data_IF_324055927304
#
_entry.id   IF_324055927304
#
_cell.length_a   1.000
_cell.length_b   1.000
_cell.length_c   1.000
_cell.angle_alpha   90.00
_cell.angle_beta   90.00
_cell.angle_gamma   90.00
#
_symmetry.space_group_name_H-M   'P 1'
#
loop_
_entity.id
_entity.type
_entity.pdbx_description
1 polymer ?
#
# COMPACT_ATOMS: atom_id res chain seq x y z
N UNK A 1 55.26 5.84 20.32
CA UNK A 1 55.02 6.26 18.84
C UNK A 1 53.90 5.83 18.37
N UNK A 2 53.01 6.77 17.84
CA UNK A 2 51.56 6.15 17.37
C UNK A 2 52.09 6.37 16.16
N UNK A 3 51.82 5.73 15.09
CA UNK A 3 51.53 5.67 13.80
C UNK A 3 50.55 6.60 13.40
N UNK A 4 50.36 8.07 12.30
CA UNK A 4 49.36 8.27 11.87
C UNK A 4 48.49 7.71 10.64
N UNK A 5 47.45 7.24 10.63
CA UNK A 5 46.83 6.65 9.87
C UNK A 5 46.38 7.32 8.52
N UNK A 6 47.49 7.07 7.85
CA UNK A 6 47.58 8.32 6.28
C UNK A 6 45.72 8.43 5.76
N UNK A 7 45.10 9.68 5.77
CA UNK A 7 44.23 10.00 5.24
C UNK A 7 44.71 9.91 3.22
N UNK A 8 43.33 9.45 2.79
CA UNK A 8 43.42 9.11 1.28
C UNK A 8 43.67 10.37 0.56
N UNK A 9 45.01 10.74 -0.09
CA UNK A 9 44.89 11.67 -0.91
C UNK A 9 43.80 11.93 -1.91
N UNK A 10 43.21 13.43 -0.89
CA UNK A 10 42.65 14.21 -2.07
C UNK A 10 43.05 14.22 -3.37
N UNK A 11 42.74 13.96 -4.65
CA UNK A 11 43.05 14.03 -6.09
C UNK A 11 42.36 15.88 -6.14
N UNK A 12 43.36 16.73 -6.34
CA UNK A 12 42.34 18.01 -6.49
C UNK A 12 41.61 17.93 -7.65
N UNK A 13 40.31 18.38 -7.23
CA UNK A 13 39.31 18.85 -8.36
C UNK A 13 39.96 19.64 -9.35
N UNK A 14 40.36 19.45 -11.14
CA UNK A 14 40.51 20.26 -12.12
C UNK A 14 39.62 21.01 -11.97
N UNK A 15 37.99 21.12 -11.87
CA UNK A 15 37.03 21.44 -11.86
C UNK A 15 36.17 22.97 -11.49
N UNK A 16 36.36 24.01 -11.98
CA UNK A 16 36.37 25.29 -11.64
C UNK A 16 35.54 25.38 -10.97
N UNK A 17 35.01 26.48 -9.82
CA UNK A 17 34.07 26.37 -9.24
C UNK A 17 32.76 27.25 -10.19
N UNK A 18 32.87 27.38 -10.94
CA UNK A 18 31.58 27.69 -11.81
C UNK A 18 31.47 26.65 -12.21
N UNK A 19 31.94 25.85 -13.00
CA UNK A 19 32.13 24.20 -13.37
C UNK A 19 30.98 23.33 -12.10
N UNK A 20 31.18 23.13 -10.66
CA UNK A 20 30.92 22.68 -9.96
C UNK A 20 29.42 23.38 -9.34
N UNK A 21 29.03 24.40 -9.81
CA UNK A 21 28.33 25.41 -9.17
C UNK A 21 27.19 24.91 -10.06
N UNK A 22 27.51 24.86 -11.98
CA UNK A 22 26.78 24.56 -12.66
C UNK A 22 26.17 22.79 -12.82
N UNK A 23 27.21 21.87 -12.18
CA UNK A 23 26.80 20.99 -12.02
C UNK A 23 25.61 20.75 -10.79
N UNK A 24 25.81 21.17 -9.63
CA UNK A 24 24.82 21.69 -8.61
C UNK A 24 23.36 21.98 -8.83
N UNK A 25 23.52 23.02 -9.97
CA UNK A 25 22.14 23.56 -10.47
C UNK A 25 21.47 22.29 -11.10
N UNK A 26 22.26 21.54 -12.12
CA UNK A 26 21.80 20.78 -12.85
C UNK A 26 20.95 19.57 -12.00
N UNK A 27 21.85 19.18 -11.15
CA UNK A 27 21.16 17.80 -10.35
C UNK A 27 19.84 18.63 -9.85
N UNK A 28 19.46 19.73 -8.62
CA UNK A 28 18.43 20.24 -8.73
C UNK A 28 17.63 19.85 -9.22
N UNK A 29 17.77 20.64 -10.91
CA UNK A 29 16.89 21.00 -11.65
C UNK A 29 16.61 19.49 -12.46
N UNK A 30 17.03 17.94 -12.51
CA UNK A 30 16.97 17.10 -12.99
C UNK A 30 15.87 16.13 -11.94
N UNK A 31 15.74 16.58 -10.60
CA UNK A 31 15.10 15.79 -9.66
C UNK A 31 14.02 16.80 -8.98
N UNK A 32 13.61 18.03 -9.89
CA UNK A 32 12.79 19.01 -9.73
C UNK A 32 11.01 18.37 -9.32
N UNK A 33 10.98 17.26 -10.64
CA UNK A 33 9.55 16.39 -10.17
C UNK A 33 9.16 16.10 -9.45
N UNK A 34 10.65 15.14 -9.02
CA UNK A 34 10.76 14.24 -7.80
C UNK A 34 9.46 14.75 -6.79
N UNK A 35 9.18 13.74 -5.90
CA UNK A 35 8.51 14.23 -4.00
C UNK A 35 9.51 14.78 -3.63
N UNK A 36 9.75 15.99 -2.76
CA UNK A 36 10.89 16.75 -2.25
C UNK A 36 11.82 15.46 -1.45
N UNK A 37 11.19 14.94 -0.75
CA UNK A 37 11.64 13.91 0.04
C UNK A 37 12.78 12.93 -0.36
N UNK A 38 12.28 12.20 -1.79
CA UNK A 38 12.94 11.71 -2.49
C UNK A 38 14.20 12.20 -3.11
N UNK A 39 14.09 13.81 -3.62
CA UNK A 39 14.68 14.61 -3.93
C UNK A 39 15.87 15.13 -3.20
N UNK A 40 15.42 15.67 -2.22
CA UNK A 40 16.29 15.58 -0.58
C UNK A 40 17.03 14.23 -1.06
N UNK A 41 16.88 12.94 -0.68
CA UNK A 41 17.77 12.10 -0.37
C UNK A 41 18.83 12.21 -1.55
N UNK A 42 18.39 11.86 -3.00
CA UNK A 42 19.94 11.81 -4.02
C UNK A 42 20.64 13.20 -3.56
N UNK A 43 19.66 14.44 -3.48
CA UNK A 43 20.71 15.65 -2.99
C UNK A 43 22.05 14.89 -2.07
N UNK A 44 21.43 14.23 -0.89
CA UNK A 44 21.94 13.86 0.47
C UNK A 44 23.04 12.77 -0.16
N UNK A 45 22.95 11.48 -1.29
CA UNK A 45 24.02 11.06 -1.59
C UNK A 45 24.88 11.26 -2.21
N UNK A 46 24.66 12.13 -3.30
CA UNK A 46 25.25 12.88 -3.54
C UNK A 46 26.47 14.10 -2.68
N UNK A 47 25.88 14.59 -2.18
CA UNK A 47 26.52 15.69 -1.44
C UNK A 47 27.45 14.60 -0.50
N UNK A 48 26.90 13.57 -0.24
CA UNK A 48 27.73 12.63 0.44
C UNK A 48 29.21 12.00 -0.19
N UNK A 49 28.72 11.59 -1.69
CA UNK A 49 29.74 11.57 -2.24
C UNK A 49 30.74 12.40 -2.56
N UNK A 50 30.57 13.59 -3.06
CA UNK A 50 31.15 14.71 -3.18
C UNK A 50 31.98 15.07 -1.75
N UNK A 51 31.69 14.96 -0.56
CA UNK A 51 32.67 15.00 0.64
C UNK A 51 33.81 14.00 0.96
N UNK A 52 33.14 12.99 0.44
CA UNK A 52 34.15 11.65 0.38
C UNK A 52 35.19 11.31 -0.58
N UNK A 53 34.84 11.55 -1.97
CA UNK A 53 35.58 11.46 -2.61
C UNK A 53 35.91 12.50 -3.80
N UNK A 54 35.08 13.28 -3.49
CA UNK A 54 35.74 15.31 -4.53
C UNK A 54 34.46 15.08 -5.39
N UNK A 55 34.27 16.13 -6.30
CA UNK A 55 34.03 16.21 -7.51
C UNK A 55 33.50 15.24 -8.79
N UNK A 56 34.96 14.57 -8.92
CA UNK A 56 34.41 13.01 -9.68
C UNK A 56 33.52 12.48 -9.11
N UNK A 57 33.45 12.08 -7.68
CA UNK A 57 32.89 11.01 -7.06
C UNK A 57 31.33 11.56 -6.95
N UNK A 58 31.21 12.71 -6.75
CA UNK A 58 29.48 12.94 -7.05
C UNK A 58 28.60 12.86 -8.36
N UNK A 59 29.71 13.55 -9.68
CA UNK A 59 29.55 13.14 -10.99
C UNK A 59 29.32 11.84 -10.72
N UNK A 60 29.70 10.77 -10.65
CA UNK A 60 30.11 9.42 -10.87
C UNK A 60 28.50 8.88 -9.83
N UNK A 61 28.47 9.68 -8.84
CA UNK A 61 26.94 9.52 -8.20
C UNK A 61 25.89 9.40 -8.82
N UNK A 62 25.96 11.20 -9.31
CA UNK A 62 24.79 11.54 -10.06
C UNK A 62 24.16 10.52 -11.06
N UNK A 63 25.38 10.44 -12.15
CA UNK A 63 25.16 8.94 -13.22
C UNK A 63 24.15 7.86 -13.03
N UNK A 64 24.96 7.37 -11.32
CA UNK A 64 24.81 5.96 -11.00
C UNK A 64 22.95 6.22 -10.73
N UNK A 65 22.77 7.32 -10.28
CA UNK A 65 21.06 7.73 -9.86
C UNK A 65 20.54 7.83 -11.38
N UNK A 66 20.57 8.35 -11.91
CA UNK A 66 20.18 8.71 -13.09
C UNK A 66 19.72 7.34 -14.02
N UNK A 67 21.22 6.19 -14.02
CA UNK A 67 21.08 5.07 -14.67
C UNK A 67 19.87 3.98 -14.17
N UNK A 68 20.08 4.20 -12.59
CA UNK A 68 19.65 3.11 -11.90
C UNK A 68 18.30 3.69 -11.18
N UNK A 69 17.88 4.35 -10.71
CA UNK A 69 16.88 5.03 -9.59
C UNK A 69 15.89 6.07 -9.97
N UNK A 70 16.33 6.58 -10.69
CA UNK A 70 15.67 8.09 -11.26
C UNK A 70 14.50 7.18 -12.11
N UNK A 71 14.70 6.74 -13.17
CA UNK A 71 13.59 5.76 -14.48
C UNK A 71 12.58 5.25 -13.25
N UNK A 72 13.05 4.56 -12.37
CA UNK A 72 12.22 3.55 -11.45
C UNK A 72 11.54 4.61 -10.63
N UNK A 73 12.02 5.53 -9.84
CA UNK A 73 11.38 6.53 -8.88
C UNK A 73 9.95 7.17 -9.75
N UNK A 74 10.58 7.98 -11.14
CA UNK A 74 9.26 8.54 -11.56
C UNK A 74 8.19 7.66 -12.22
N UNK A 75 8.59 5.98 -12.64
CA UNK A 75 7.70 4.75 -12.84
C UNK A 75 7.05 5.04 -11.81
N UNK A 76 7.44 4.93 -10.92
CA UNK A 76 6.92 4.26 -9.19
C UNK A 76 5.83 5.61 -8.79
N UNK A 77 6.40 6.88 -8.75
CA UNK A 77 5.32 8.15 -8.65
C UNK A 77 4.56 8.00 -9.90
N UNK A 78 4.17 8.02 -10.61
CA UNK A 78 3.45 8.10 -12.07
C UNK A 78 2.19 6.70 -11.57
N UNK A 79 2.61 5.97 -10.93
CA UNK A 79 1.61 4.93 -10.82
C UNK A 79 0.25 5.45 -9.57
N UNK A 80 1.20 6.53 -8.51
CA UNK A 80 0.43 6.75 -7.38
C UNK A 80 -0.13 8.26 -8.10
N UNK A 81 0.57 9.43 -8.81
CA UNK A 81 0.48 10.78 -9.22
C UNK A 81 -0.81 10.79 -9.93
N UNK A 82 -2.01 11.92 -9.96
CA UNK A 82 -2.58 12.08 -11.16
C UNK A 82 -2.08 13.02 -11.99
N UNK A 83 -1.95 12.36 -13.33
CA UNK A 83 -1.67 13.78 -14.49
C UNK A 83 -1.89 14.60 -14.41
N UNK A 84 -0.91 15.87 -14.35
CA UNK A 84 -1.73 16.97 -14.90
C UNK A 84 -2.19 17.46 -15.93
N UNK A 85 -3.69 17.38 -16.37
CA UNK A 85 -3.73 17.39 -17.12
C UNK A 85 -5.59 17.72 -17.48
N UNK A 86 -5.66 17.63 -18.85
CA UNK A 86 -7.47 18.42 -18.58
C UNK A 86 -8.22 16.96 -18.20
N UNK A 87 -8.97 17.12 -16.83
CA UNK A 87 -9.74 16.58 -16.90
C UNK A 87 -10.80 15.80 -17.71
N UNK A 88 -11.03 14.40 -17.49
CA UNK A 88 -11.67 13.88 -18.16
C UNK A 88 -12.83 14.69 -18.42
N UNK A 89 -13.45 14.86 -19.43
CA UNK A 89 -14.71 15.92 -19.91
C UNK A 89 -16.11 15.21 -19.30
N UNK A 90 -16.14 13.76 -19.27
CA UNK A 90 -17.06 12.75 -18.66
C UNK A 90 -17.37 12.50 -17.15
N UNK A 91 -16.00 13.79 -16.18
CA UNK A 91 -16.13 13.04 -14.43
C UNK A 91 -17.69 13.62 -14.25
N UNK A 92 -18.51 14.54 -14.83
CA UNK A 92 -19.31 14.97 -14.48
C UNK A 92 -20.52 14.88 -15.18
N UNK A 93 -20.49 14.13 -16.30
CA UNK A 93 -21.41 13.93 -17.32
C UNK A 93 -22.16 14.91 -17.80
N UNK A 94 -21.43 15.79 -17.82
CA UNK A 94 -21.65 17.22 -18.82
C UNK A 94 -22.63 17.90 -17.47
N UNK A 95 -23.17 17.63 -15.87
CA UNK A 95 -24.09 18.35 -15.09
C UNK A 95 -23.40 19.20 -14.01
N UNK A 96 -22.00 19.54 -13.84
CA UNK A 96 -21.27 19.89 -13.23
C UNK A 96 -21.98 21.16 -12.41
N UNK A 97 -21.68 21.80 -11.23
CA UNK A 97 -21.40 23.32 -11.34
C UNK A 97 -20.36 23.70 -12.50
N UNK A 98 -20.59 25.36 -12.58
CA UNK A 98 -19.85 26.01 -13.74
C UNK A 98 -18.21 26.10 -12.59
N UNK A 99 -18.05 25.95 -11.39
CA UNK A 99 -16.60 26.05 -10.54
C UNK A 99 -15.94 24.48 -10.39
N UNK A 100 -17.09 23.41 -10.34
CA UNK A 100 -16.93 21.81 -10.66
C UNK A 100 -15.53 21.66 -10.85
N UNK A 101 -15.16 21.66 -12.00
CA UNK A 101 -14.04 21.41 -12.75
C UNK A 101 -12.36 22.25 -12.22
N UNK A 102 -12.94 23.94 -11.79
CA UNK A 102 -11.37 24.14 -11.18
C UNK A 102 -11.46 24.06 -9.66
N UNK A 103 -12.19 23.52 -9.16
CA UNK A 103 -12.22 22.68 -7.74
C UNK A 103 -11.50 21.52 -7.54
N UNK A 104 -11.73 20.56 -8.26
CA UNK A 104 -11.41 19.41 -8.59
C UNK A 104 -9.99 19.30 -8.92
N UNK A 105 -9.58 20.67 -10.20
CA UNK A 105 -8.03 20.79 -10.50
C UNK A 105 -7.35 21.70 -9.13
N UNK A 106 -7.57 22.14 -8.53
CA UNK A 106 -7.32 22.65 -7.26
C UNK A 106 -6.71 21.35 -6.16
N UNK A 107 -7.87 20.59 -5.87
CA UNK A 107 -7.76 19.21 -5.28
C UNK A 107 -6.91 18.46 -5.48
N UNK A 108 -6.78 18.39 -7.33
CA UNK A 108 -5.76 17.69 -7.92
C UNK A 108 -4.55 17.82 -7.47
N UNK A 109 -3.87 19.26 -7.69
CA UNK A 109 -2.49 19.54 -7.08
C UNK A 109 -2.39 19.37 -5.82
N UNK A 110 -3.34 19.50 -4.77
CA UNK A 110 -2.92 18.97 -3.05
C UNK A 110 -3.05 17.73 -2.73
N UNK A 111 -3.57 16.84 -4.16
CA UNK A 111 -3.51 15.52 -3.90
C UNK A 111 -2.13 14.75 -4.30
N UNK A 112 -2.30 15.27 -4.92
CA UNK A 112 -0.57 15.01 -5.84
C UNK A 112 0.69 15.16 -4.73
N UNK A 113 0.45 16.32 -3.51
CA UNK A 113 1.47 17.00 -2.87
C UNK A 113 1.16 16.21 -1.61
N UNK A 114 0.28 15.71 -1.33
CA UNK A 114 0.18 14.18 -0.33
C UNK A 114 1.31 13.67 0.24
N UNK A 115 1.88 13.12 -1.14
CA UNK A 115 3.05 12.25 -1.00
C UNK A 115 4.19 12.99 0.15
N UNK A 116 4.44 14.13 0.27
CA UNK A 116 5.50 15.20 0.26
C UNK A 116 4.42 15.51 2.19
N UNK A 117 3.47 15.76 2.09
CA UNK A 117 2.39 16.18 3.27
C UNK A 117 2.72 14.61 4.49
N UNK A 118 1.75 15.48 5.41
CA UNK A 118 1.70 14.49 6.64
C UNK A 118 -0.17 14.16 6.75
N UNK A 119 -0.18 13.69 7.86
CA UNK A 119 -1.74 13.28 8.01
C UNK A 119 -2.97 14.67 8.17
N UNK A 120 -2.45 15.52 8.64
CA UNK A 120 -3.18 16.77 8.66
C UNK A 120 -3.63 17.35 7.49
N UNK A 121 -2.46 16.93 6.29
CA UNK A 121 -3.13 17.58 5.02
C UNK A 121 -3.89 16.38 4.21
N UNK A 122 -4.07 15.22 4.39
CA UNK A 122 -4.74 14.25 4.11
C UNK A 122 -5.88 14.47 4.24
N UNK A 123 -6.49 14.92 5.66
CA UNK A 123 -7.31 15.30 6.70
C UNK A 123 -8.33 16.23 5.82
N UNK A 124 -7.48 17.40 5.93
CA UNK A 124 -7.64 18.62 4.85
C UNK A 124 -8.76 18.55 3.71
N UNK A 125 -7.78 17.39 2.84
CA UNK A 125 -7.71 17.13 1.79
C UNK A 125 -9.52 16.48 1.79
N UNK A 126 -9.43 15.73 2.43
CA UNK A 126 -10.96 14.65 2.83
C UNK A 126 -12.04 15.86 3.08
N UNK A 127 -11.55 16.19 3.66
CA UNK A 127 -12.82 17.48 4.45
C UNK A 127 -13.34 18.56 3.36
N UNK A 128 -12.01 18.76 2.82
CA UNK A 128 -12.63 19.89 1.47
C UNK A 128 -13.33 19.13 0.31
N UNK A 129 -12.68 18.01 -0.09
CA UNK A 129 -13.35 16.83 -1.00
C UNK A 129 -14.53 16.48 -0.63
N UNK A 130 -15.08 15.74 0.48
CA UNK A 130 -16.68 15.72 0.58
C UNK A 130 -17.74 17.02 1.14
N UNK A 131 -17.43 18.32 1.51
CA UNK A 131 -18.03 19.15 1.33
C UNK A 131 -18.26 19.46 -0.01
N UNK A 132 -17.03 19.56 -1.01
CA UNK A 132 -17.33 19.89 -2.74
C UNK A 132 -18.30 18.85 -3.34
N UNK A 133 -18.31 17.91 -2.62
CA UNK A 133 -19.18 16.37 -3.25
C UNK A 133 -20.62 16.47 -2.54
N UNK A 134 -20.64 16.99 -1.49
CA UNK A 134 -21.75 17.56 -0.38
C UNK A 134 -22.69 18.40 -1.38
N UNK A 135 -22.05 19.63 -2.02
CA UNK A 135 -22.74 20.98 -2.77
C UNK A 135 -22.98 20.57 -3.83
N UNK A 136 -21.98 19.69 -4.47
CA UNK A 136 -22.31 19.11 -6.17
C UNK A 136 -24.05 17.94 -6.20
N UNK A 137 -23.85 17.58 -5.12
CA UNK A 137 -24.64 16.39 -5.02
C UNK A 137 -26.41 17.22 -4.42
N UNK A 138 -26.25 18.36 -4.04
CA UNK A 138 -27.63 19.21 -3.82
C UNK A 138 -27.70 20.35 -5.16
N UNK A 139 -26.38 20.66 -5.91
CA UNK A 139 -26.72 20.61 -6.87
C UNK A 139 -27.62 20.29 -8.04
N UNK A 140 -26.93 18.69 -8.19
CA UNK A 140 -27.59 18.20 -9.28
C UNK A 140 -29.33 17.40 -8.50
N UNK A 141 -29.59 17.61 -7.42
CA UNK A 141 -30.60 17.50 -6.45
C UNK A 141 -31.54 18.93 -7.14
N UNK A 142 -31.61 19.77 -7.43
CA UNK A 142 -31.78 21.19 -7.10
C UNK A 142 -32.23 20.80 -9.24
N UNK A 143 -31.46 20.50 -9.55
CA UNK A 143 -31.17 20.91 -11.46
C UNK A 143 -31.92 19.38 -11.71
N UNK A 144 -32.20 18.45 -11.52
CA UNK A 144 -32.98 17.65 -11.70
C UNK A 144 -33.84 17.25 -10.70
N UNK A 145 -34.35 17.73 -10.20
CA UNK A 145 -35.51 17.92 -9.19
C UNK A 145 -37.28 17.32 -9.91
N UNK A 146 -37.24 17.57 -11.23
CA UNK A 146 -38.26 16.46 -11.95
C UNK A 146 -38.27 15.12 -12.61
N UNK A 147 -36.89 14.79 -12.69
CA UNK A 147 -36.39 13.59 -12.84
C UNK A 147 -37.07 12.67 -12.05
N UNK A 148 -37.40 11.29 -12.41
CA UNK A 148 -37.48 10.34 -11.38
C UNK A 148 -36.55 10.30 -10.31
N UNK A 149 -36.82 9.40 -9.32
CA UNK A 149 -36.19 9.72 -8.01
C UNK A 149 -34.49 8.37 -8.65
N UNK A 150 -34.97 7.25 -9.12
CA UNK A 150 -33.87 6.31 -9.62
C UNK A 150 -33.31 6.88 -10.46
N UNK A 151 -33.47 7.70 -11.67
CA UNK A 151 -32.53 8.19 -12.39
C UNK A 151 -31.76 9.30 -11.53
N UNK A 152 -32.64 9.82 -10.89
CA UNK A 152 -31.42 10.83 -9.94
C UNK A 152 -30.24 10.37 -9.30
N UNK A 153 -30.78 9.13 -8.48
CA UNK A 153 -29.42 8.43 -7.62
C UNK A 153 -28.65 8.23 -8.37
N UNK A 154 -28.95 7.56 -9.86
CA UNK A 154 -28.13 7.02 -10.76
C UNK A 154 -27.28 8.12 -11.38
N UNK A 155 -27.52 9.31 -11.58
CA UNK A 155 -26.86 10.50 -11.66
C UNK A 155 -25.95 10.58 -10.54
N UNK A 156 -26.07 10.81 -9.70
CA UNK A 156 -25.40 11.21 -8.13
C UNK A 156 -24.56 10.12 -7.65
N UNK A 157 -25.06 9.28 -8.63
CA UNK A 157 -23.83 8.01 -7.72
C UNK A 157 -22.49 7.93 -9.19
N UNK A 158 -23.16 8.29 -10.49
CA UNK A 158 -21.72 7.97 -11.54
C UNK A 158 -21.05 9.43 -11.13
N UNK A 159 -21.71 10.62 -10.57
CA UNK A 159 -20.76 11.72 -10.57
C UNK A 159 -19.58 11.11 -9.37
N UNK A 160 -20.73 10.97 -8.36
CA UNK A 160 -19.63 10.42 -7.01
C UNK A 160 -18.65 9.47 -7.20
N UNK A 161 -19.10 8.70 -8.35
CA UNK A 161 -18.13 7.47 -8.51
C UNK A 161 -16.87 7.63 -9.58
N UNK A 162 -17.39 8.68 -10.30
CA UNK A 162 -16.03 9.54 -11.29
C UNK A 162 -15.28 10.03 -10.22
N UNK A 163 -15.19 10.98 -9.21
CA UNK A 163 -14.61 11.76 -8.49
C UNK A 163 -13.88 10.50 -7.45
N UNK A 164 -14.62 9.38 -7.23
CA UNK A 164 -13.90 8.83 -6.30
C UNK A 164 -12.56 7.90 -7.17
N UNK A 165 -12.55 7.33 -8.44
CA UNK A 165 -11.94 6.71 -9.39
C UNK A 165 -10.77 7.97 -9.72
N UNK A 166 -10.67 8.99 -10.02
CA UNK A 166 -10.00 10.41 -10.17
C UNK A 166 -8.82 10.70 -9.41
N UNK A 167 -9.50 10.51 -8.04
CA UNK A 167 -8.70 10.33 -6.90
C UNK A 167 -8.26 8.93 -6.27
N UNK A 168 -8.46 8.11 -7.20
CA UNK A 168 -7.94 6.81 -7.02
C UNK A 168 -8.35 6.16 -5.99
N UNK A 169 -9.50 6.06 -5.82
CA UNK A 169 -10.19 5.73 -4.68
C UNK A 169 -11.63 4.43 -5.38
N UNK A 170 -11.36 3.14 -4.82
CA UNK A 170 -12.46 2.41 -5.26
C UNK A 170 -13.60 2.85 -4.95
N UNK A 171 -14.95 2.99 -5.90
CA UNK A 171 -16.57 3.57 -5.33
C UNK A 171 -16.98 2.14 -4.92
N UNK A 172 -17.74 2.28 -3.88
CA UNK A 172 -18.58 1.59 -3.14
C UNK A 172 -19.93 0.74 -3.88
N UNK A 173 -19.57 -0.85 -3.90
CA UNK A 173 -20.32 -1.42 -4.88
C UNK A 173 -20.39 -1.23 -6.54
N UNK A 174 -19.17 -0.64 -6.95
CA UNK A 174 -18.73 -0.09 -8.30
C UNK A 174 -19.37 -1.50 -9.30
N UNK A 175 -19.06 -2.47 -8.85
CA UNK A 175 -19.08 -3.96 -10.04
C UNK A 175 -20.91 -4.20 -9.89
N UNK A 176 -21.60 -4.04 -8.50
CA UNK A 176 -22.99 -4.27 -8.47
C UNK A 176 -23.85 -2.88 -9.78
N UNK A 177 -23.16 -1.31 -9.26
CA UNK A 177 -23.50 -0.36 -10.30
C UNK A 177 -23.25 -0.84 -11.85
N UNK A 178 -22.44 -0.76 -12.29
CA UNK A 178 -22.39 -1.60 -13.35
C UNK A 178 -23.49 -2.45 -14.49
N UNK A 179 -23.35 -3.63 -13.18
CA UNK A 179 -24.34 -4.72 -13.79
C UNK A 179 -25.90 -4.16 -12.80
N UNK A 180 -25.98 -3.30 -12.76
CA UNK A 180 -27.20 -2.90 -12.81
C UNK A 180 -27.98 -3.35 -11.82
N UNK A 181 -27.17 -3.81 -10.40
CA UNK A 181 -27.92 -5.06 -10.03
C UNK A 181 -27.75 -4.02 -7.99
N UNK A 182 -27.71 -2.74 -7.83
CA UNK A 182 -28.54 -2.28 -6.79
C UNK A 182 -29.79 -1.54 -6.65
N UNK A 183 -30.55 -1.30 -5.65
CA UNK A 183 -31.58 -0.84 -5.26
C UNK A 183 -31.21 0.67 -4.85
N UNK A 184 -32.26 1.30 -5.07
CA UNK A 184 -32.15 2.92 -4.60
C UNK A 184 -32.11 2.84 -2.92
N UNK A 185 -32.00 2.06 -1.82
CA UNK A 185 -31.76 1.91 -1.20
C UNK A 185 -30.08 1.73 -0.43
N UNK A 186 -29.74 1.00 -1.44
CA UNK A 186 -28.03 0.90 -1.79
C UNK A 186 -27.21 1.53 -2.52
N UNK A 187 -27.97 2.54 -3.69
CA UNK A 187 -27.66 3.59 -4.14
C UNK A 187 -26.99 4.71 -3.08
N UNK A 188 -28.26 5.45 -2.08
CA UNK A 188 -28.04 6.02 -1.48
C UNK A 188 -26.77 6.03 -0.19
N UNK A 189 -27.09 4.59 0.77
CA UNK A 189 -25.80 4.44 1.08
C UNK A 189 -24.06 4.54 0.66
N UNK A 190 -24.39 3.84 -0.79
CA UNK A 190 -23.49 4.67 -1.44
C UNK A 190 -22.66 5.57 -1.83
N UNK A 191 -23.74 6.56 -2.28
CA UNK A 191 -23.38 7.62 -2.21
C UNK A 191 -23.08 8.36 -0.77
N UNK A 192 -23.80 8.30 0.25
CA UNK A 192 -23.51 8.65 1.49
C UNK A 192 -22.45 8.46 2.19
N UNK A 193 -21.87 7.43 1.65
CA UNK A 193 -20.48 6.94 2.20
C UNK A 193 -19.50 7.67 1.18
N UNK A 194 -19.59 8.13 -0.27
CA UNK A 194 -18.39 8.54 -1.01
C UNK A 194 -18.56 10.23 -0.30
N UNK A 195 -19.79 10.54 -0.20
CA UNK A 195 -20.25 12.09 0.17
C UNK A 195 -19.30 12.63 1.76
N UNK A 196 -18.62 11.47 2.66
CA UNK A 196 -18.75 10.86 3.92
C UNK A 196 -17.00 11.41 3.97
N UNK A 197 -16.67 12.86 5.02
CA UNK A 197 -15.51 12.81 5.24
C UNK A 197 -14.46 11.55 5.50
N UNK A 198 -15.17 10.66 6.58
CA UNK A 198 -14.55 9.16 6.86
C UNK A 198 -13.71 8.61 5.94
N UNK A 199 -14.61 8.67 4.87
CA UNK A 199 -14.35 7.81 3.47
C UNK A 199 -13.00 8.51 2.87
N UNK A 200 -12.92 9.57 2.78
CA UNK A 200 -11.95 9.90 2.06
C UNK A 200 -10.58 10.37 2.95
N UNK A 201 -10.97 10.72 4.08
CA UNK A 201 -9.80 10.35 5.54
C UNK A 201 -9.33 8.92 5.38
N UNK A 202 -9.61 7.91 5.55
CA UNK A 202 -9.37 6.41 5.33
C UNK A 202 -8.89 6.38 4.11
N UNK A 203 -8.92 6.75 3.16
CA UNK A 203 -8.33 6.36 1.45
C UNK A 203 -7.26 6.98 1.53
N UNK A 204 -6.99 8.61 1.82
CA UNK A 204 -6.02 9.32 1.48
C UNK A 204 -4.57 8.90 2.41
N UNK A 205 -5.19 8.90 3.44
CA UNK A 205 -4.14 8.36 4.44
C UNK A 205 -3.33 6.81 3.97
N UNK A 206 -4.12 5.80 3.80
CA UNK A 206 -3.99 4.64 3.30
C UNK A 206 -3.12 4.57 2.12
N UNK A 207 -3.37 5.27 1.52
CA UNK A 207 -2.96 5.72 -0.31
C UNK A 207 -1.98 6.51 -0.19
N UNK A 208 -1.45 7.24 0.45
CA UNK A 208 -0.04 8.32 0.76
C UNK A 208 0.74 7.17 1.59
N UNK A 209 0.67 6.35 2.29
CA UNK A 209 1.56 5.24 2.97
C UNK A 209 1.94 4.78 1.87
N UNK A 210 1.33 3.98 1.71
CA UNK A 210 1.95 3.07 0.35
C UNK A 210 2.29 3.76 -0.90
N UNK A 211 2.01 4.67 -1.27
CA UNK A 211 2.67 5.56 -1.62
C UNK A 211 4.07 6.10 -1.24
N UNK A 212 4.43 6.35 -0.59
CA UNK A 212 5.47 6.56 0.27
C UNK A 212 6.70 5.52 0.33
N UNK A 213 6.03 4.33 0.84
CA UNK A 213 6.32 2.83 1.30
C UNK A 213 6.96 2.64 -0.60
N UNK A 214 6.66 2.79 -1.20
CA UNK A 214 6.49 1.74 -2.75
C UNK A 214 7.97 2.85 -3.30
N UNK A 215 7.32 4.25 -3.34
CA UNK A 215 8.93 5.01 -3.08
C UNK A 215 10.13 4.55 -2.48
N UNK A 216 10.41 4.18 -1.06
CA UNK A 216 11.43 4.19 -0.42
C UNK A 216 12.09 2.55 -0.18
N UNK A 217 10.91 1.92 -0.99
CA UNK A 217 11.59 0.09 -1.95
C UNK A 217 11.52 0.40 -2.74
N UNK A 218 11.74 1.29 -3.78
CA UNK A 218 11.89 1.66 -5.22
C UNK A 218 13.45 2.19 -4.95
N UNK A 219 13.70 3.39 -3.77
CA UNK A 219 15.30 4.04 -3.23
C UNK A 219 15.98 2.91 -2.49
N UNK A 220 15.59 2.03 -2.35
CA UNK A 220 16.53 0.90 -1.39
C UNK A 220 16.50 1.21 0.50
N UNK A 221 15.46 1.71 0.49
CA UNK A 221 15.44 1.87 2.02
C UNK A 221 14.67 0.51 2.75
N UNK A 222 14.05 -0.53 1.87
CA UNK A 222 13.25 -1.51 1.67
C UNK A 222 14.44 -2.51 0.99
N UNK A 223 15.45 -2.92 2.09
CA UNK A 223 16.48 -4.18 2.12
C UNK A 223 17.53 -4.77 3.01
N UNK A 224 17.28 -6.08 2.82
CA UNK A 224 18.60 -6.59 3.70
C UNK A 224 19.41 -6.02 4.28
N UNK A 225 20.12 -5.01 3.62
CA UNK A 225 21.56 -4.17 4.38
C UNK A 225 20.79 -2.69 5.03
N UNK A 226 19.06 -2.58 4.90
CA UNK A 226 18.81 -1.39 5.81
C UNK A 226 18.07 -1.74 6.65
N UNK A 227 16.76 -2.52 6.20
CA UNK A 227 15.89 -2.91 6.34
C UNK A 227 14.60 -3.54 5.85
N UNK A 228 14.33 -4.85 6.27
CA UNK A 228 13.56 -6.07 5.78
C UNK A 228 11.83 -6.11 5.59
N UNK A 229 11.63 -5.20 6.08
CA UNK A 229 10.21 -4.87 6.17
C UNK A 229 9.51 -4.04 5.67
N UNK A 230 9.97 -2.80 6.09
CA UNK A 230 9.29 -1.65 5.95
C UNK A 230 10.14 -0.66 6.02
N UNK A 231 10.15 0.61 5.64
CA UNK A 231 11.14 2.03 5.51
C UNK A 231 11.52 2.16 7.12
N UNK A 232 12.82 2.51 7.30
CA UNK A 232 13.02 2.80 8.84
C UNK A 232 11.96 4.24 8.83
N UNK A 233 11.33 5.26 8.47
CA UNK A 233 10.50 6.31 8.25
C UNK A 233 9.18 5.63 8.86
N UNK A 234 8.79 4.53 8.19
CA UNK A 234 7.66 3.81 8.61
C UNK A 234 7.83 3.63 9.92
N UNK A 235 8.95 2.65 10.38
CA UNK A 235 8.93 1.97 11.68
C UNK A 235 8.43 3.32 12.58
N UNK A 236 9.31 3.97 12.67
CA UNK A 236 9.55 5.30 13.74
C UNK A 236 7.95 5.65 13.83
N UNK A 237 6.88 6.11 12.57
CA UNK A 237 5.49 6.30 12.61
C UNK A 237 4.61 5.37 13.19
N UNK A 238 4.93 4.07 12.79
CA UNK A 238 4.55 2.85 13.40
C UNK A 238 4.08 3.26 14.98
N UNK A 239 5.33 3.25 15.56
CA UNK A 239 6.20 3.36 16.65
C UNK A 239 5.87 4.73 17.84
N UNK A 240 5.78 5.50 16.95
CA UNK A 240 4.76 6.50 17.65
C UNK A 240 3.37 6.35 17.58
N UNK A 241 3.12 6.15 16.41
CA UNK A 241 1.34 6.11 16.19
C UNK A 241 0.81 4.69 17.78
N UNK A 242 1.45 4.05 17.94
CA UNK A 242 1.81 3.08 19.10
C UNK A 242 1.74 3.51 20.00
N UNK A 243 2.41 4.35 20.37
CA UNK A 243 2.44 4.63 21.58
C UNK A 243 1.48 5.93 22.56
N UNK A 244 1.46 6.54 21.27
CA UNK A 244 0.05 7.47 21.48
C UNK A 244 -0.97 6.82 21.57
N UNK A 245 -1.36 5.94 20.96
CA UNK A 245 -2.89 4.70 21.36
C UNK A 245 -2.77 4.31 22.38
N UNK A 246 -1.87 3.67 23.03
CA UNK A 246 -1.40 2.61 24.61
C UNK A 246 -1.45 4.05 25.15
N UNK A 247 -0.88 5.33 24.98
CA UNK A 247 -1.65 6.83 26.29
C UNK A 247 -2.74 6.87 26.32
N UNK A 248 -3.48 6.76 24.76
CA UNK A 248 -5.04 7.01 25.08
C UNK A 248 -5.56 5.99 25.80
N UNK A 249 -5.62 5.07 25.50
CA UNK A 249 -6.19 3.21 25.88
C UNK A 249 -5.69 3.76 27.38
N UNK A 250 -4.92 3.92 28.30
CA UNK A 250 -4.22 4.15 29.70
C UNK A 250 -5.01 4.85 30.12
N UNK A 251 -5.30 6.00 29.51
CA UNK A 251 -6.32 7.22 30.05
C UNK A 251 -7.86 7.19 30.11
N UNK A 252 -8.21 5.77 29.43
CA UNK A 252 -9.68 5.84 29.18
C UNK A 252 -10.35 4.16 30.07
N UNK A 253 -11.33 4.36 30.27
CA UNK A 253 -11.93 3.53 30.82
C UNK A 253 -13.39 2.78 29.84
N UNK A 254 -14.00 1.83 29.98
CA UNK A 254 -14.76 0.93 29.45
C UNK A 254 -15.97 1.02 30.83
N UNK A 255 -16.96 1.57 30.43
CA UNK A 255 -18.35 1.61 31.09
C UNK A 255 -19.69 0.58 30.54
N UNK A 256 -19.65 -0.43 31.22
CA UNK A 256 -21.29 -0.87 30.75
C UNK A 256 -22.42 -0.19 31.37
N UNK A 257 -23.21 0.51 30.39
CA UNK A 257 -24.13 0.76 30.48
C UNK A 257 -24.79 0.55 31.00
N UNK A 258 -25.89 -0.71 31.25
CA UNK A 258 -26.67 -1.29 32.31
C UNK A 258 -26.18 -1.12 33.69
N UNK A 259 -25.27 -1.58 33.75
CA UNK A 259 -24.75 -1.89 35.13
C UNK A 259 -23.33 -0.68 36.22
N UNK A 260 -23.57 -0.19 34.94
CA UNK A 260 -22.73 1.09 35.29
C UNK A 260 -20.63 0.68 36.16
N UNK A 261 -20.59 -0.90 35.92
CA UNK A 261 -19.45 -1.11 35.92
C UNK A 261 -18.01 -0.56 35.09
N UNK A 262 -17.11 -0.40 35.52
CA UNK A 262 -15.98 -0.06 34.78
C UNK A 262 -14.58 -0.79 35.05
N UNK A 263 -13.87 -1.05 33.40
CA UNK A 263 -12.85 -1.80 33.22
C UNK A 263 -11.87 -0.33 32.56
N UNK A 264 -10.68 -0.31 33.28
CA UNK A 264 -9.58 0.26 31.85
C UNK A 264 -9.72 -0.39 30.49
N UNK A 265 -9.83 0.46 29.82
CA UNK A 265 -9.54 -0.09 28.24
C UNK A 265 -8.30 -1.21 27.82
N UNK A 266 -7.41 0.17 28.86
CA UNK A 266 -5.86 -1.06 28.00
C UNK A 266 -5.67 -2.50 29.17
N UNK A 267 -6.46 -2.46 29.96
CA UNK A 267 -6.18 -3.72 30.30
C UNK A 267 -7.26 -4.83 29.86
N UNK A 268 -8.54 -4.42 29.30
CA UNK A 268 -9.38 -4.88 28.66
C UNK A 268 -8.46 -5.25 27.03
N UNK A 269 -7.56 -3.94 26.28
CA UNK A 269 -6.73 -4.42 25.34
C UNK A 269 -5.76 -5.60 25.57
N UNK A 270 -5.13 -5.44 26.31
CA UNK A 270 -3.95 -6.74 26.76
C UNK A 270 -4.50 -8.00 27.37
N UNK A 271 -5.86 -8.44 27.61
CA UNK A 271 -6.44 -9.18 27.98
C UNK A 271 -7.14 -10.07 26.47
N UNK A 272 -6.98 -8.90 25.62
CA UNK A 272 -7.67 -10.09 24.00
C UNK A 272 -6.34 -10.27 22.91
N UNK A 273 -7.27 -11.12 21.95
CA UNK A 273 -6.71 -10.63 20.40
C UNK A 273 -5.85 -9.82 20.04
N UNK A 274 -5.96 -8.44 20.62
CA UNK A 274 -5.07 -7.27 20.58
C UNK A 274 -3.78 -7.43 20.85
N UNK A 275 -3.52 -7.70 21.74
CA UNK A 275 -2.14 -8.19 22.49
C UNK A 275 -1.62 -9.24 21.39
N UNK A 276 -0.33 -9.05 21.04
CA UNK A 276 0.36 -10.20 19.65
C UNK A 276 0.54 -11.27 20.42
N UNK A 277 0.63 -11.80 21.78
CA UNK A 277 1.07 -13.12 22.21
C UNK A 277 0.04 -13.78 22.31
N UNK A 278 -1.68 -13.17 22.66
CA UNK A 278 -2.19 -13.74 22.47
C UNK A 278 -3.27 -14.30 21.51
N UNK A 279 -2.99 -13.10 20.42
CA UNK A 279 -3.27 -13.30 19.37
C UNK A 279 -2.33 -14.53 18.43
N UNK A 280 -1.27 -14.93 19.14
CA UNK A 280 -0.09 -15.92 18.46
C UNK A 280 -0.86 -16.91 18.84
N UNK A 281 -0.92 -17.17 20.29
CA UNK A 281 -1.82 -18.45 21.01
C UNK A 281 -3.07 -19.15 20.08
N UNK A 282 -4.03 -17.90 19.78
CA UNK A 282 -5.23 -17.95 19.04
C UNK A 282 -4.93 -18.53 17.62
N UNK A 283 -3.97 -17.85 17.08
CA UNK A 283 -3.36 -18.73 15.70
C UNK A 283 -2.96 -19.91 15.54
N UNK A 284 -1.90 -20.39 16.87
CA UNK A 284 -1.41 -21.96 17.06
C UNK A 284 -2.69 -22.83 17.72
N UNK A 285 -3.61 -22.04 18.54
CA UNK A 285 -4.87 -23.08 18.58
C UNK A 285 -5.85 -23.45 17.59
N UNK A 286 -5.71 -22.39 16.16
CA UNK A 286 -6.36 -22.62 15.07
C UNK A 286 -5.77 -23.76 14.15
N UNK A 287 -4.10 -23.68 14.52
CA UNK A 287 -3.65 -25.15 13.49
C UNK A 287 -3.53 -26.47 14.34
N UNK A 288 -3.67 -26.60 15.66
CA UNK A 288 -4.15 -27.81 16.27
C UNK A 288 -5.49 -27.84 15.97
N UNK A 289 -6.47 -27.13 16.10
CA UNK A 289 -7.93 -27.40 15.61
C UNK A 289 -8.02 -28.16 14.02
N UNK A 290 -7.48 -27.75 13.17
CA UNK A 290 -7.33 -28.00 11.79
C UNK A 290 -6.45 -29.45 11.79
N UNK A 291 -5.45 -29.91 12.46
CA UNK A 291 -4.86 -30.85 13.28
C UNK A 291 -5.74 -31.99 13.82
N UNK A 292 -6.51 -31.57 14.61
CA UNK A 292 -8.15 -32.87 15.55
C UNK A 292 -8.81 -33.21 14.37
N UNK A 293 -9.23 -31.49 13.38
CA UNK A 293 -10.21 -32.29 12.36
C UNK A 293 -9.84 -32.91 11.39
N UNK A 294 -8.51 -32.89 10.85
CA UNK A 294 -8.18 -34.08 10.29
C UNK A 294 -7.97 -35.59 10.96
N UNK A 295 -8.05 -35.43 12.41
CA UNK A 295 -7.62 -37.06 13.07
C UNK A 295 -9.26 -37.56 13.06
N UNK A 296 -9.98 -36.23 13.46
CA UNK A 296 -11.37 -36.65 13.55
C UNK A 296 -12.05 -37.79 12.18
N UNK A 297 -11.81 -37.33 11.18
CA UNK A 297 -12.05 -37.55 9.73
C UNK A 297 -11.67 -38.65 9.69
N UNK A 298 -10.37 -38.97 9.99
CA UNK A 298 -9.59 -40.75 9.94
C UNK A 298 -10.87 -41.53 10.86
N UNK A 299 -11.01 -41.22 12.04
CA UNK A 299 -12.06 -42.29 12.47
C UNK A 299 -13.31 -42.14 12.25
N UNK A 300 -14.06 -41.39 10.93
CA UNK A 300 -15.17 -41.79 10.51
C UNK A 300 -15.50 -41.76 9.24
N UNK A 301 -14.42 -41.75 8.72
CA UNK A 301 -14.58 -41.70 6.88
C UNK A 301 -13.62 -42.68 6.48
N UNK A 302 -12.31 -43.11 7.50
CA UNK A 302 -11.35 -43.97 7.20
C UNK A 302 -9.98 -43.52 6.00
N UNK A 303 -10.33 -42.09 6.00
CA UNK A 303 -9.41 -41.39 5.29
C UNK A 303 -8.62 -40.60 6.03
N UNK A 304 -6.86 -41.02 5.50
CA UNK A 304 -6.14 -40.58 6.37
C UNK A 304 -5.29 -39.33 5.59
N UNK A 305 -5.17 -37.91 6.64
CA UNK A 305 -5.25 -36.76 6.08
C UNK A 305 -3.74 -36.34 6.32
N UNK A 306 -2.58 -36.03 5.28
CA UNK A 306 -1.17 -35.78 6.03
C UNK A 306 -1.00 -34.03 5.64
N UNK A 307 -0.75 -33.41 6.78
CA UNK A 307 0.03 -32.08 6.30
C UNK A 307 1.44 -31.51 6.05
N UNK A 308 0.77 -30.77 5.06
CA UNK A 308 2.21 -30.18 3.93
C UNK A 308 2.45 -29.00 4.45
N UNK A 309 3.76 -28.81 5.01
CA UNK A 309 4.23 -26.79 4.62
C UNK A 309 4.64 -26.49 3.72
N UNK A 310 4.49 -25.38 3.12
CA UNK A 310 4.51 -24.90 2.10
C UNK A 310 5.34 -23.50 2.37
N UNK A 311 6.59 -22.96 1.37
CA UNK A 311 6.38 -21.80 1.16
C UNK A 311 5.96 -21.04 -0.53
N UNK A 312 5.67 -20.38 -0.38
CA UNK A 312 5.53 -19.76 -1.81
C UNK A 312 5.87 -18.05 -2.28
N UNK A 313 7.03 -17.97 -2.96
CA UNK A 313 7.86 -16.88 -2.94
C UNK A 313 7.50 -16.42 -4.43
N UNK A 314 7.56 -15.33 -4.71
CA UNK A 314 6.67 -14.39 -5.77
C UNK A 314 8.47 -14.96 -6.96
N UNK A 315 7.51 -14.49 -8.32
CA UNK A 315 9.11 -14.62 -8.92
C UNK A 315 9.70 -13.56 -9.21
N UNK A 316 10.93 -13.33 -9.61
CA UNK A 316 12.04 -12.82 -9.01
C UNK A 316 11.63 -10.93 -9.57
N UNK A 317 11.14 -10.96 -11.06
CA UNK A 317 10.29 -9.75 -10.71
C UNK A 317 9.78 -8.79 -10.54
N UNK A 318 8.97 -9.36 -8.72
CA UNK A 318 8.49 -8.94 -8.22
C UNK A 318 9.46 -8.64 -7.08
N UNK A 319 10.63 -8.77 -6.91
CA UNK A 319 11.63 -8.47 -5.87
C UNK A 319 12.66 -7.04 -6.60
N UNK A 320 12.38 -5.91 -5.98
CA UNK A 320 13.49 -4.60 -6.08
C UNK A 320 14.21 -4.75 -5.80
N UNK A 321 14.86 -5.94 -4.60
CA UNK A 321 16.10 -5.87 -4.76
C UNK A 321 16.83 -7.50 -4.35
N UNK A 322 17.80 -7.97 -4.37
CA UNK A 322 18.64 -8.61 -4.57
C UNK A 322 19.00 -9.10 -3.12
N UNK A 323 19.22 -10.21 -2.48
CA UNK A 323 19.66 -10.49 -0.93
C UNK A 323 20.96 -9.92 -0.81
N UNK A 324 21.79 -9.74 -1.90
CA UNK A 324 23.20 -9.28 -1.65
C UNK A 324 22.86 -7.52 -1.99
N UNK A 325 22.25 -6.77 -2.14
CA UNK A 325 21.63 -5.22 -1.47
C UNK A 325 21.98 -4.70 -2.85
N UNK A 326 22.20 -5.85 -3.77
CA UNK A 326 22.28 -4.92 -5.31
C UNK A 326 20.75 -5.07 -5.74
N UNK A 327 20.73 -4.08 -7.20
CA UNK A 327 19.45 -4.00 -7.61
C UNK A 327 18.98 -4.58 -8.47
N UNK A 328 17.84 -5.50 -8.21
CA UNK A 328 16.92 -6.68 -9.04
C UNK A 328 16.53 -5.82 -10.52
N UNK A 329 17.74 -5.81 -11.57
CA UNK A 329 17.15 -5.69 -12.88
C UNK A 329 16.11 -6.02 -13.70
N UNK A 330 15.98 -7.04 -13.11
CA UNK A 330 14.36 -7.62 -13.70
C UNK A 330 12.95 -7.49 -12.73
N UNK A 331 13.11 -5.91 -11.91
CA UNK A 331 12.30 -5.71 -11.29
C UNK A 331 11.29 -5.01 -11.90
N UNK A 332 9.77 -4.93 -12.05
CA UNK A 332 8.58 -4.22 -12.76
C UNK A 332 8.17 -3.52 -12.29
N UNK A 333 8.78 -3.14 -10.98
CA UNK A 333 8.19 -1.80 -10.56
C UNK A 333 6.97 -2.77 -9.57
N UNK A 334 6.38 -3.76 -9.30
CA UNK A 334 5.65 -3.90 -8.58
C UNK A 334 5.77 -3.95 -7.03
N UNK A 335 4.67 -2.67 -6.66
CA UNK A 335 4.21 -3.11 -5.22
C UNK A 335 4.09 -3.78 -4.70
N UNK A 336 3.92 -4.07 -2.91
CA UNK A 336 3.94 -5.02 -1.93
C UNK A 336 2.27 -5.91 -2.51
N UNK A 337 1.30 -4.71 -2.75
CA UNK A 337 -0.19 -4.66 -2.91
C UNK A 337 -0.36 -5.49 -4.21
N UNK A 338 0.36 -5.27 -5.43
CA UNK A 338 0.52 -5.58 -6.21
C UNK A 338 0.66 -7.32 -6.40
N UNK A 339 1.97 -7.37 -5.34
CA UNK A 339 2.86 -8.97 -5.56
C UNK A 339 1.14 -9.65 -4.53
N UNK A 340 0.73 -8.89 -3.89
CA UNK A 340 -0.77 -9.78 -2.96
C UNK A 340 -1.35 -10.37 -4.03
N UNK A 341 -1.93 -9.51 -4.69
CA UNK A 341 -3.00 -9.65 -5.93
C UNK A 341 -2.09 -10.92 -7.05
N UNK A 342 -1.35 -11.03 -7.20
CA UNK A 342 -0.43 -12.07 -8.00
C UNK A 342 -0.66 -13.29 -7.22
N UNK A 343 -0.57 -13.16 -6.04
CA UNK A 343 -0.48 -14.47 -5.12
C UNK A 343 -2.04 -15.04 -4.85
N UNK A 344 -3.39 -14.10 -4.73
CA UNK A 344 -4.49 -14.55 -4.56
C UNK A 344 -4.91 -14.59 -5.92
N UNK A 345 -4.55 -14.43 -7.23
CA UNK A 345 -5.10 -14.68 -8.48
C UNK A 345 -4.62 -16.02 -8.77
N UNK A 346 -3.71 -16.36 -8.54
CA UNK A 346 -2.19 -17.96 -8.52
C UNK A 346 -3.03 -18.68 -7.54
N UNK A 347 -3.12 -18.62 -6.46
CA UNK A 347 -3.94 -18.88 -5.62
C UNK A 347 -5.14 -19.92 -5.86
N UNK A 348 -5.81 -18.45 -6.73
CA UNK A 348 -7.31 -19.19 -7.22
C UNK A 348 -7.43 -20.28 -8.33
N UNK A 349 -6.27 -19.68 -9.29
CA UNK A 349 -6.13 -20.93 -10.30
C UNK A 349 -5.75 -21.91 -9.89
N UNK A 350 -4.67 -22.04 -8.79
CA UNK A 350 -4.15 -23.54 -8.59
C UNK A 350 -5.02 -24.19 -7.47
N UNK A 351 -6.41 -23.16 -6.67
CA UNK A 351 -7.50 -24.14 -6.13
C UNK A 351 -8.65 -24.43 -7.36
N UNK A 352 -8.97 -23.83 -8.80
CA UNK A 352 -9.48 -24.35 -9.58
C UNK A 352 -9.06 -25.12 -10.10
N UNK A 353 -7.60 -25.73 -10.34
CA UNK A 353 -7.22 -26.54 -10.87
C UNK A 353 -7.22 -28.02 -10.40
N UNK A 354 -7.28 -27.67 -9.04
CA UNK A 354 -7.51 -28.96 -7.67
C UNK A 354 -9.11 -29.59 -7.28
N UNK A 355 -9.33 -28.09 -7.90
CA UNK A 355 -11.10 -28.75 -7.79
C UNK A 355 -11.76 -29.66 -9.16
N UNK A 356 -11.03 -29.04 -10.43
CA UNK A 356 -11.29 -30.00 -11.48
C UNK A 356 -10.79 -31.62 -11.55
N UNK A 357 -9.98 -31.96 -10.47
CA UNK A 357 -9.12 -33.41 -9.74
C UNK A 357 -9.62 -33.85 -8.70
N UNK A 358 -11.15 -33.54 -8.01
CA UNK A 358 -11.73 -33.93 -6.83
C UNK A 358 -10.31 -33.77 -5.90
N UNK A 359 -9.63 -32.37 -5.58
CA UNK A 359 -8.80 -32.62 -4.45
C UNK A 359 -9.57 -31.68 -3.74
N UNK A 360 -9.89 -31.98 -2.27
CA UNK A 360 -10.35 -31.13 -1.05
C UNK A 360 -8.91 -30.88 -0.27
N UNK A 361 -8.56 -30.14 -0.10
CA UNK A 361 -7.89 -29.32 0.87
C UNK A 361 -8.35 -28.47 1.82
N UNK A 362 -7.82 -28.16 3.18
CA UNK A 362 -8.30 -27.41 3.78
C UNK A 362 -6.58 -26.89 4.75
N UNK A 363 -6.70 -25.64 5.60
CA UNK A 363 -5.75 -25.33 5.85
C UNK A 363 -5.38 -23.54 6.28
N UNK A 364 -4.24 -23.21 6.29
CA UNK A 364 -4.37 -21.45 6.32
C UNK A 364 -2.95 -21.03 5.81
N UNK A 365 -2.53 -19.74 5.46
CA UNK A 365 -1.45 -18.98 5.37
C UNK A 365 -1.26 -17.73 5.85
N UNK A 366 0.35 -17.71 6.37
CA UNK A 366 -0.22 -16.18 6.68
C UNK A 366 1.17 -15.35 5.53
N UNK A 367 1.16 -14.16 5.72
CA UNK A 367 1.77 -13.45 4.67
C UNK A 367 3.17 -12.89 5.69
N UNK A 368 4.50 -12.90 5.28
CA UNK A 368 5.49 -12.63 5.85
C UNK A 368 6.38 -11.29 4.61
N UNK A 369 7.09 -10.44 4.94
CA UNK A 369 8.40 -9.86 4.31
C UNK A 369 9.29 -10.84 3.97
N UNK A 370 9.39 -10.55 2.95
CA UNK A 370 11.21 -11.00 2.44
C UNK A 370 12.06 -10.55 2.30
N UNK A 371 13.38 -9.91 1.97
CA UNK A 371 14.62 -9.58 2.25
C UNK A 371 14.56 -8.07 1.57
N UNK A 372 13.53 -8.05 0.67
CA UNK A 372 13.23 -6.53 0.07
C UNK A 372 12.09 -5.92 0.53
N UNK A 373 11.02 -6.39 1.62
CA UNK A 373 9.59 -6.60 1.83
C UNK A 373 8.48 -6.86 1.15
N UNK A 374 9.25 -7.58 -0.09
CA UNK A 374 8.51 -8.60 -0.93
C UNK A 374 7.42 -9.65 -0.59
N UNK A 375 5.81 -9.54 -0.48
CA UNK A 375 5.15 -10.34 0.18
C UNK A 375 5.94 -12.14 -0.65
N UNK A 376 5.89 -12.79 0.70
CA UNK A 376 6.02 -14.39 0.55
C UNK A 376 4.72 -15.19 1.50
N UNK A 377 4.24 -16.11 1.03
CA UNK A 377 3.35 -16.94 1.49
C UNK A 377 3.55 -18.35 2.20
N UNK A 378 3.99 -18.22 3.60
CA UNK A 378 4.06 -19.54 4.34
C UNK A 378 2.51 -20.04 4.83
N UNK A 379 2.50 -21.34 4.54
CA UNK A 379 0.96 -22.38 5.19
C UNK A 379 1.42 -23.74 5.27
N UNK A 380 0.16 -24.15 5.93
CA UNK A 380 0.15 -25.51 6.27
C UNK A 380 -1.49 -25.68 5.67
N UNK A 381 -1.17 -26.76 4.76
CA UNK A 381 -2.47 -27.50 3.87
C UNK A 381 -2.70 -29.46 3.98
N UNK A 382 -3.56 -29.49 4.42
CA UNK A 382 -4.06 -30.63 4.73
C UNK A 382 -4.90 -31.18 3.33
N UNK A 383 -4.82 -32.62 2.75
CA UNK A 383 -4.99 -33.29 2.27
C UNK A 383 -5.21 -34.72 2.82
N UNK A 384 -5.59 -35.69 1.73
CA UNK A 384 -5.98 -37.08 1.96
C UNK A 384 -4.68 -37.06 1.48
N UNK A 385 -4.12 -38.87 2.06
CA UNK A 385 -2.56 -39.15 1.99
C UNK A 385 -2.82 -39.65 0.16
N UNK A 386 -3.98 -40.41 -0.25
CA UNK A 386 -3.85 -40.57 -1.32
C UNK A 386 -3.81 -39.37 -2.76
N UNK A 387 -3.90 -37.65 -2.37
CA UNK A 387 -3.99 -37.01 -3.09
C UNK A 387 -2.52 -36.41 -2.93
N UNK A 388 -1.41 -36.46 -2.23
CA UNK A 388 -0.59 -35.79 -1.92
C UNK A 388 0.07 -35.86 -2.83
N UNK A 389 0.35 -36.69 -3.68
CA UNK A 389 1.55 -36.81 -4.86
C UNK A 389 0.75 -35.82 -5.98
N UNK A 390 -0.44 -35.86 -6.75
CA UNK A 390 -1.31 -34.95 -7.14
C UNK A 390 -0.85 -33.30 -6.63
N UNK A 391 -1.14 -33.31 -5.56
CA UNK A 391 -1.39 -32.29 -5.01
C UNK A 391 0.23 -31.48 -4.68
N UNK A 392 0.72 -32.14 -4.55
CA UNK A 392 2.58 -31.76 -5.16
C UNK A 392 2.86 -31.07 -6.16
N UNK A 393 2.54 -32.17 -7.41
CA UNK A 393 2.42 -31.87 -8.69
C UNK A 393 1.81 -30.76 -9.31
N UNK A 394 0.77 -30.70 -9.05
CA UNK A 394 -0.23 -29.04 -8.83
C UNK A 394 -0.02 -27.75 -8.43
N UNK A 395 0.81 -28.20 -6.87
CA UNK A 395 1.59 -27.05 -6.26
C UNK A 395 2.34 -26.18 -7.20
N UNK A 396 3.88 -27.57 -7.48
CA UNK A 396 4.51 -26.90 -8.23
C UNK A 396 4.55 -26.17 -9.65
N UNK A 397 3.64 -26.77 -10.49
CA UNK A 397 2.94 -25.93 -11.75
C UNK A 397 2.89 -24.79 -11.37
N UNK A 398 2.54 -23.99 -10.07
CA UNK A 398 1.65 -22.49 -9.36
C UNK A 398 2.39 -22.08 -9.02
N UNK A 399 3.32 -22.32 -8.10
CA UNK A 399 4.30 -22.09 -7.03
C UNK A 399 5.60 -21.21 -7.69
#
# INVERSE_FOLDING_TARGET
MTTPINGGSRTPSTASPEEQQKFFDDVRQTFESLPRFIAKKFNDRISSAYRLKGFAGAQEKFSDIIRHDLRLVELTHQVYAIAPGELPGYLFGGLASDDAYGAVRSMTFRFNALVDGDESDAALLAQDLAEFLCDEVEYLNRTLRDESAPELLGVLYSMAAGIAEHFKADPPEWSRFTGKKLTPEQLKIAISRMISVRFWSRHFRTFTRRWREHLYITVGDVRRQRSVICSPQWVQHWMASRKRGREIMAETNIEDEETGETLPLLAAVDASVSNNERRRAEMLTRVKGLEELAALDRMSQDSDYVALFFTWTAPQQYHAWLETGRRNRKWNGASPRETQHYFTRTFKNFSTALTRRDIHIFGMHITESHHDGTPHWHGILFVRREQESTLRDVFEMYA
#
